data_IF_518698673912
#
_entry.id   IF_518698673912
#
_cell.length_a   1.000
_cell.length_b   1.000
_cell.length_c   1.000
_cell.angle_alpha   90.00
_cell.angle_beta   90.00
_cell.angle_gamma   90.00
#
_symmetry.space_group_name_H-M   'P 1'
#
loop_
_entity.id
_entity.type
_entity.pdbx_description
1 polymer ?
#
# COMPACT_ATOMS: atom_id res chain seq x y z
N UNK A 1 -17.94 -7.73 -7.86
CA UNK A 1 -18.21 -6.56 -7.46
C UNK A 1 -17.54 -6.24 -8.49
N UNK A 2 -17.46 -4.48 -9.78
CA UNK A 2 -17.01 -4.50 -10.89
C UNK A 2 -15.48 -3.72 -10.67
N UNK A 3 -14.50 -4.02 -11.08
CA UNK A 3 -13.40 -3.61 -10.92
C UNK A 3 -13.10 -2.18 -11.40
N UNK A 4 -12.89 -1.28 -10.04
CA UNK A 4 -13.12 0.04 -9.88
C UNK A 4 -12.10 0.64 -10.42
N UNK A 5 -10.81 0.44 -10.27
CA UNK A 5 -9.81 1.08 -11.01
C UNK A 5 -9.16 0.06 -12.28
N UNK A 6 -8.68 0.90 -12.97
CA UNK A 6 -7.62 -0.58 -13.95
C UNK A 6 -6.21 0.28 -14.24
N UNK A 7 -5.40 0.23 -13.84
CA UNK A 7 -3.98 1.04 -14.09
C UNK A 7 -3.72 1.49 -15.51
N UNK A 8 -4.40 1.15 -16.71
CA UNK A 8 -4.97 2.13 -17.38
C UNK A 8 -5.42 2.99 -17.37
N UNK A 9 -6.27 3.32 -16.60
CA UNK A 9 -7.66 4.40 -16.32
C UNK A 9 -6.47 5.50 -15.48
N UNK A 10 -5.94 4.79 -14.10
CA UNK A 10 -5.06 5.42 -13.29
C UNK A 10 -4.09 6.62 -13.62
N UNK A 11 -3.38 5.46 -14.82
CA UNK A 11 -2.07 5.61 -15.20
C UNK A 11 -2.09 7.02 -16.03
N UNK A 12 -3.41 7.13 -17.34
CA UNK A 12 -3.57 7.55 -17.78
C UNK A 12 -4.30 9.29 -17.01
N UNK A 13 -5.14 8.95 -16.38
CA UNK A 13 -5.09 10.56 -15.09
C UNK A 13 -4.53 11.21 -14.72
N UNK A 14 -3.10 9.97 -14.12
CA UNK A 14 -1.83 10.68 -13.74
C UNK A 14 -0.54 11.66 -14.64
N UNK A 15 -1.03 10.83 -15.81
CA UNK A 15 -0.29 11.55 -16.89
C UNK A 15 -0.87 13.00 -17.91
N UNK A 16 -2.32 12.74 -17.55
CA UNK A 16 -2.58 14.07 -17.78
C UNK A 16 -2.80 15.50 -16.65
N UNK A 17 -2.42 15.09 -15.35
CA UNK A 17 -2.39 15.61 -14.36
C UNK A 17 -0.71 16.75 -14.04
N UNK A 18 0.16 16.46 -15.10
CA UNK A 18 1.51 17.16 -15.74
C UNK A 18 2.46 17.12 -14.20
N UNK A 19 1.99 16.15 -13.71
CA UNK A 19 3.04 15.93 -12.20
C UNK A 19 4.52 14.51 -12.65
N UNK A 20 4.17 14.29 -13.69
CA UNK A 20 5.24 13.59 -14.63
C UNK A 20 6.05 14.12 -15.44
N UNK A 21 7.78 13.84 -14.75
CA UNK A 21 8.58 14.62 -15.81
C UNK A 21 9.48 13.05 -16.12
N UNK A 22 10.54 13.26 -17.00
CA UNK A 22 11.50 12.54 -17.24
C UNK A 22 11.08 11.14 -17.91
N UNK A 23 11.97 10.19 -17.11
CA UNK A 23 11.66 8.82 -17.07
C UNK A 23 10.64 8.16 -16.99
N UNK A 24 9.49 9.18 -16.30
CA UNK A 24 8.45 8.29 -15.74
C UNK A 24 7.15 8.43 -16.59
N UNK A 25 7.38 9.80 -17.96
CA UNK A 25 6.63 9.66 -18.78
C UNK A 25 6.22 8.94 -19.70
N UNK A 26 7.24 8.28 -20.35
CA UNK A 26 7.13 7.28 -21.72
C UNK A 26 6.62 5.94 -20.86
N UNK A 27 7.26 5.69 -19.63
CA UNK A 27 6.13 4.43 -19.19
C UNK A 27 5.13 4.46 -18.76
N UNK A 28 4.83 5.50 -18.29
CA UNK A 28 3.39 5.84 -18.13
C UNK A 28 2.57 5.96 -19.05
N UNK A 29 3.14 6.25 -20.34
CA UNK A 29 2.23 6.13 -21.58
C UNK A 29 2.51 4.75 -22.31
N UNK A 30 3.35 4.48 -22.07
CA UNK A 30 2.90 2.47 -21.96
C UNK A 30 2.17 1.66 -21.72
N UNK A 31 2.01 2.33 -20.30
CA UNK A 31 1.03 1.13 -19.51
C UNK A 31 0.03 1.68 -20.14
N UNK A 32 -0.34 3.38 -19.96
CA UNK A 32 -1.87 3.41 -20.64
C UNK A 32 -2.23 3.27 -21.75
N UNK A 33 -1.43 2.81 -22.39
CA UNK A 33 -1.54 2.27 -24.03
C UNK A 33 -2.58 1.24 -24.18
N UNK A 34 -2.59 0.27 -23.19
CA UNK A 34 -2.76 -0.90 -23.54
C UNK A 34 -2.45 -2.27 -23.54
N UNK A 35 -1.16 -1.52 -23.93
CA UNK A 35 0.20 -2.96 -24.48
C UNK A 35 1.51 -3.00 -23.79
N UNK A 36 0.79 -2.95 -22.58
CA UNK A 36 2.06 -3.24 -21.07
C UNK A 36 2.11 -4.37 -20.93
N UNK A 37 3.38 -4.63 -21.36
CA UNK A 37 3.91 -6.23 -20.93
C UNK A 37 5.53 -6.38 -20.98
N UNK A 38 6.25 -7.28 -20.71
CA UNK A 38 7.55 -7.36 -20.15
C UNK A 38 8.60 -7.27 -21.46
N UNK A 39 7.80 -7.62 -22.59
CA UNK A 39 8.84 -7.17 -23.86
C UNK A 39 8.51 -5.71 -24.33
N UNK A 40 7.17 -5.22 -23.91
CA UNK A 40 7.07 -3.63 -24.55
C UNK A 40 7.83 -2.62 -23.57
N UNK A 41 8.26 -2.89 -21.97
CA UNK A 41 8.96 -2.75 -21.02
C UNK A 41 10.31 -2.60 -21.36
N UNK A 42 11.09 -3.98 -21.62
CA UNK A 42 12.03 -4.21 -21.87
C UNK A 42 12.55 -3.31 -23.30
N UNK A 43 11.67 -3.18 -23.93
CA UNK A 43 12.33 -2.41 -25.63
C UNK A 43 11.93 -1.31 -25.26
N UNK A 44 11.06 -0.07 -24.20
CA UNK A 44 11.10 1.04 -23.85
C UNK A 44 12.47 1.41 -23.24
N UNK A 45 12.67 0.59 -22.22
CA UNK A 45 14.27 0.29 -21.07
C UNK A 45 15.33 0.67 -21.99
N UNK A 46 15.49 -0.47 -23.36
CA UNK A 46 16.20 0.09 -24.59
C UNK A 46 16.80 1.19 -25.10
N UNK A 47 15.30 1.51 -25.66
CA UNK A 47 15.04 2.50 -26.59
C UNK A 47 15.63 3.61 -25.78
N UNK A 48 14.82 4.08 -24.45
CA UNK A 48 15.04 5.29 -24.08
C UNK A 48 16.56 5.67 -23.23
N UNK A 49 17.20 4.43 -23.37
CA UNK A 49 19.21 4.34 -22.41
C UNK A 49 18.41 4.61 -21.36
N UNK A 50 17.72 3.59 -20.57
CA UNK A 50 17.32 3.81 -18.92
C UNK A 50 17.83 2.23 -18.38
N UNK A 51 18.43 1.41 -19.06
CA UNK A 51 19.21 0.15 -18.66
C UNK A 51 19.92 0.18 -17.59
N UNK A 52 20.83 1.56 -17.50
CA UNK A 52 21.53 1.95 -16.64
C UNK A 52 21.35 3.02 -15.32
N UNK A 53 19.97 3.84 -15.61
CA UNK A 53 19.51 4.92 -14.93
C UNK A 53 19.84 4.72 -13.29
N UNK A 54 20.55 5.54 -12.69
CA UNK A 54 20.75 4.99 -11.01
C UNK A 54 19.23 5.18 -10.37
N UNK A 55 18.25 5.79 -10.85
CA UNK A 55 16.34 6.03 -10.56
C UNK A 55 15.60 5.06 -10.81
N UNK A 56 16.16 4.87 -12.23
CA UNK A 56 15.23 3.96 -12.40
C UNK A 56 14.01 2.92 -11.55
N UNK A 57 14.64 2.00 -10.75
CA UNK A 57 14.27 1.66 -10.07
C UNK A 57 13.07 2.27 -8.85
N UNK A 58 13.71 3.04 -8.30
CA UNK A 58 13.13 3.97 -7.27
C UNK A 58 12.15 4.47 -8.00
N UNK A 59 12.11 4.93 -9.84
CA UNK A 59 11.32 5.49 -10.40
C UNK A 59 9.77 4.51 -10.36
N UNK A 60 10.31 2.85 -10.73
CA UNK A 60 9.20 1.91 -10.89
C UNK A 60 8.70 1.59 -9.78
N UNK A 61 9.02 1.78 -8.66
CA UNK A 61 8.22 1.65 -7.23
C UNK A 61 7.71 2.68 -6.87
N UNK A 62 7.76 4.02 -7.05
CA UNK A 62 6.97 5.40 -7.01
C UNK A 62 5.44 5.37 -7.61
N UNK A 63 5.63 4.67 -8.94
CA UNK A 63 4.33 4.14 -10.49
C UNK A 63 3.50 3.38 -9.80
N UNK A 64 4.05 2.12 -8.81
CA UNK A 64 3.40 1.29 -8.67
C UNK A 64 2.91 1.82 -6.89
N UNK A 65 3.47 2.77 -6.39
CA UNK A 65 3.01 3.05 -5.28
C UNK A 65 1.60 4.62 -5.70
N UNK A 66 1.68 4.85 -6.62
CA UNK A 66 0.80 5.89 -7.37
C UNK A 66 -0.62 4.76 -7.40
N UNK A 67 -0.82 3.78 -8.44
CA UNK A 67 -1.73 2.92 -8.57
C UNK A 67 -1.95 2.35 -7.57
N UNK A 68 -1.51 1.69 -6.33
CA UNK A 68 -1.78 1.32 -5.09
C UNK A 68 -2.54 2.37 -4.40
N UNK A 69 -2.07 3.45 -4.10
CA UNK A 69 -2.44 4.19 -3.59
C UNK A 69 -3.90 4.67 -3.84
N UNK A 70 -4.45 4.81 -5.42
CA UNK A 70 -5.85 4.88 -5.69
C UNK A 70 -6.63 3.90 -5.57
N UNK A 71 -5.85 2.37 -5.00
CA UNK A 71 -7.14 1.09 -5.38
C UNK A 71 -7.36 1.15 -3.98
N UNK A 72 -6.34 2.05 -2.65
CA UNK A 72 -6.87 1.45 -0.93
C UNK A 72 -7.23 2.76 -0.98
N UNK A 73 -7.96 3.68 -1.88
CA UNK A 73 -8.83 4.96 -1.30
C UNK A 73 -10.24 4.90 -0.59
N UNK A 74 -10.49 3.93 -1.23
CA UNK A 74 -12.05 3.12 -1.19
C UNK A 74 -12.40 1.97 -0.21
N UNK A 75 -11.02 2.29 0.61
CA UNK A 75 -11.30 0.96 1.70
C UNK A 75 -11.09 -0.38 1.26
N UNK A 76 -11.41 -0.76 -0.14
CA UNK A 76 -11.46 -2.19 -0.61
C UNK A 76 -10.39 -2.63 -1.77
N UNK A 77 -9.82 -3.52 -1.88
CA UNK A 77 -9.38 -3.93 -2.90
C UNK A 77 -9.64 -5.20 -3.47
N UNK A 78 -9.65 -4.88 -4.30
CA UNK A 78 -10.77 -6.47 -5.62
C UNK A 78 -9.66 -6.64 -6.18
N UNK A 79 -9.80 -8.43 -6.04
CA UNK A 79 -8.16 -9.31 -6.86
C UNK A 79 -8.16 -8.85 -8.29
N UNK A 80 -8.85 -7.82 -9.20
CA UNK A 80 -8.33 -7.69 -10.14
C UNK A 80 -7.40 -6.43 -9.83
N UNK A 81 -7.88 -5.39 -8.70
CA UNK A 81 -6.96 -4.81 -8.30
C UNK A 81 -5.38 -5.19 -8.21
N UNK A 82 -5.69 -6.34 -7.40
CA UNK A 82 -4.47 -6.88 -6.96
C UNK A 82 -3.36 -7.74 -8.15
N UNK A 83 -4.30 -8.04 -8.81
CA UNK A 83 -3.95 -9.18 -10.23
C UNK A 83 -2.86 -7.82 -10.91
N UNK A 84 -4.07 -6.80 -11.25
CA UNK A 84 -2.64 -5.43 -11.93
C UNK A 84 -1.51 -5.04 -11.16
N UNK A 85 -1.84 -4.99 -10.02
CA UNK A 85 -0.19 -4.59 -8.83
C UNK A 85 0.76 -5.56 -8.92
N UNK A 86 0.27 -7.09 -9.40
CA UNK A 86 1.28 -7.82 -9.15
C UNK A 86 1.88 -7.67 -10.60
N UNK A 87 0.99 -7.61 -11.79
CA UNK A 87 1.64 -7.12 -13.02
C UNK A 87 2.47 -6.45 -13.00
N UNK A 88 1.77 -5.28 -12.75
CA UNK A 88 3.32 -4.07 -12.27
C UNK A 88 4.60 -4.49 -11.79
N UNK A 89 4.62 -5.37 -10.48
CA UNK A 89 5.64 -5.30 -10.09
C UNK A 89 6.33 -6.36 -10.69
N UNK A 90 5.45 -7.67 -11.35
CA UNK A 90 6.45 -8.21 -11.96
C UNK A 90 7.19 -8.05 -13.39
N UNK A 91 6.42 -6.96 -13.92
CA UNK A 91 6.96 -6.46 -15.06
C UNK A 91 8.64 -6.24 -14.86
N UNK A 92 8.03 -4.57 -13.80
CA UNK A 92 9.54 -4.21 -13.58
C UNK A 92 10.07 -4.81 -12.42
N UNK A 93 10.43 -6.22 -12.45
CA UNK A 93 11.49 -7.09 -11.57
C UNK A 93 11.24 -6.18 -10.29
N UNK A 94 10.29 -5.99 -9.50
CA UNK A 94 10.56 -5.65 -8.06
C UNK A 94 10.51 -7.04 -7.22
N UNK A 95 11.48 -6.95 -6.56
CA UNK A 95 11.84 -8.28 -5.02
C UNK A 95 11.09 -7.44 -4.36
N UNK A 96 11.40 -8.58 -3.15
CA UNK A 96 10.96 -8.71 -1.81
C UNK A 96 12.01 -7.70 -1.16
N UNK A 97 11.44 -6.76 -0.09
CA UNK A 97 12.42 -5.98 0.84
C UNK A 97 12.81 -4.61 0.12
N UNK A 98 12.21 -4.84 -1.32
CA UNK A 98 12.78 -3.04 -2.32
C UNK A 98 11.87 -2.22 -1.99
N UNK A 99 10.96 -2.22 -1.68
CA UNK A 99 9.93 -1.34 -1.24
C UNK A 99 10.27 -0.67 0.37
N UNK A 100 10.77 -1.82 1.14
CA UNK A 100 11.11 -1.70 2.57
C UNK A 100 12.24 -0.48 2.63
N UNK A 101 13.24 -1.02 1.80
CA UNK A 101 15.00 -0.56 1.66
C UNK A 101 14.65 1.10 0.78
N UNK A 102 13.55 1.06 -0.52
CA UNK A 102 13.83 2.59 -0.89
C UNK A 102 12.77 3.36 -0.71
N UNK A 103 11.61 2.80 -0.45
CA UNK A 103 10.59 3.72 -0.31
C UNK A 103 9.42 3.47 0.91
N UNK A 104 10.24 3.13 2.41
CA UNK A 104 9.72 2.62 3.42
C UNK A 104 8.43 3.69 3.81
N UNK A 105 8.83 4.97 3.64
CA UNK A 105 7.77 6.20 4.57
C UNK A 105 6.61 5.81 3.32
N UNK A 106 6.48 5.64 1.68
CA UNK A 106 5.65 5.90 1.30
C UNK A 106 4.57 4.67 1.41
N UNK A 107 5.44 3.38 1.77
CA UNK A 107 4.37 2.23 1.90
C UNK A 107 3.84 2.89 3.32
N UNK A 108 4.52 2.94 4.09
CA UNK A 108 4.17 3.08 6.00
C UNK A 108 3.01 3.77 5.36
N UNK A 109 2.62 5.27 4.63
CA UNK A 109 1.55 5.93 4.49
C UNK A 109 0.29 5.51 3.82
N UNK A 110 0.69 4.55 2.99
CA UNK A 110 -0.21 3.47 2.10
C UNK A 110 -0.92 2.26 3.11
N UNK A 111 -0.49 1.47 3.93
CA UNK A 111 -0.59 0.95 4.69
C UNK A 111 -1.14 1.59 6.06
N UNK A 112 -0.70 2.72 6.29
CA UNK A 112 -1.07 3.58 7.68
C UNK A 112 -2.48 3.82 7.25
N UNK A 113 -2.93 4.32 6.24
CA UNK A 113 -4.51 4.58 5.64
C UNK A 113 -5.69 3.37 5.78
N UNK A 114 -4.64 2.42 5.33
CA UNK A 114 -5.67 1.06 5.43
C UNK A 114 -6.03 1.10 6.72
N UNK A 115 -5.03 1.00 7.32
CA UNK A 115 -4.65 0.47 8.85
C UNK A 115 -5.80 1.90 9.99
N UNK A 116 -5.63 2.68 9.34
CA UNK A 116 -6.06 3.63 10.01
C UNK A 116 -7.96 3.32 10.52
N UNK A 117 -8.43 3.21 9.20
CA UNK A 117 -9.67 2.80 8.96
C UNK A 117 -10.22 1.73 9.65
N UNK A 118 -9.26 0.79 9.56
CA UNK A 118 -10.03 -0.81 10.24
C UNK A 118 -9.43 -0.74 11.93
N UNK A 119 -8.81 0.13 12.17
CA UNK A 119 -9.02 0.79 13.63
C UNK A 119 -9.90 1.58 14.18
N UNK A 120 -10.56 1.99 13.48
CA UNK A 120 -11.87 3.17 13.72
C UNK A 120 -12.98 2.41 13.68
N UNK A 121 -13.06 0.72 13.22
CA UNK A 121 -14.36 -0.04 13.43
C UNK A 121 -14.60 -1.16 14.26
N UNK A 122 -13.17 -0.58 15.32
CA UNK A 122 -12.84 -1.52 16.75
C UNK A 122 -12.86 -2.97 16.61
N UNK A 123 -12.89 -3.54 15.43
CA UNK A 123 -12.79 -4.89 14.82
C UNK A 123 -12.80 -5.21 13.68
N UNK A 124 -11.38 -5.92 13.84
CA UNK A 124 -10.69 -6.57 12.62
C UNK A 124 -11.65 -7.69 11.93
N UNK A 125 -12.13 -7.63 10.76
CA UNK A 125 -13.09 -8.44 10.25
C UNK A 125 -12.21 -9.44 9.78
N UNK A 126 -12.32 -10.64 8.96
CA UNK A 126 -11.79 -11.83 8.42
C UNK A 126 -10.86 -10.83 7.24
N UNK A 127 -12.25 -10.29 6.33
CA UNK A 127 -11.79 -9.49 4.93
C UNK A 127 -10.62 -8.51 5.35
N UNK A 128 -10.53 -7.99 6.22
CA UNK A 128 -9.51 -6.88 6.26
C UNK A 128 -8.08 -7.59 6.78
N UNK A 129 -8.29 -8.84 7.85
CA UNK A 129 -7.10 -9.67 8.13
C UNK A 129 -6.00 -10.12 6.33
N UNK A 130 -7.37 -10.52 5.07
CA UNK A 130 -7.38 -10.75 4.01
C UNK A 130 -6.53 -9.85 3.53
N UNK A 131 -6.84 -8.84 3.30
CA UNK A 131 -6.63 -7.25 2.54
C UNK A 131 -4.73 -6.98 3.30
N UNK A 132 -4.83 -7.10 4.94
CA UNK A 132 -3.35 -6.65 4.99
C UNK A 132 -2.46 -8.20 5.00
N UNK A 133 -2.50 -9.13 4.86
CA UNK A 133 -2.23 -10.25 4.13
C UNK A 133 -1.54 -9.84 2.64
N UNK A 134 -2.65 -9.93 1.88
CA UNK A 134 -2.01 -9.03 0.47
C UNK A 134 -1.20 -7.59 0.27
N UNK A 135 -1.48 -6.96 1.07
CA UNK A 135 -0.88 -5.64 1.13
C UNK A 135 0.44 -6.02 1.19
N UNK A 136 0.85 -7.02 2.59
CA UNK A 136 1.95 -7.12 2.94
C UNK A 136 3.22 -7.92 1.46
N UNK A 137 2.11 -8.97 0.82
CA UNK A 137 2.71 -9.77 -0.02
C UNK A 137 2.74 -8.83 -1.46
N UNK A 138 2.46 -7.79 -1.48
CA UNK A 138 2.37 -6.30 -2.42
C UNK A 138 3.23 -6.18 -2.31
N UNK A 139 3.53 -5.54 -1.14
CA UNK A 139 4.98 -4.56 -1.19
C UNK A 139 6.50 -5.52 -0.46
N UNK A 140 5.77 -6.55 -0.76
CA UNK A 140 7.51 -7.41 -0.50
C UNK A 140 7.63 -7.59 0.91
N UNK A 141 6.82 -7.48 2.30
CA UNK A 141 7.55 -7.17 3.27
C UNK A 141 7.28 -8.22 4.42
N UNK A 142 8.43 -8.58 4.56
CA UNK A 142 8.38 -9.63 5.80
C UNK A 142 7.27 -9.12 7.21
N UNK A 143 7.10 -10.03 7.61
CA UNK A 143 5.59 -9.93 8.97
C UNK A 143 6.56 -8.82 10.06
N UNK A 144 7.93 -9.18 10.11
CA UNK A 144 8.06 -7.98 11.29
C UNK A 144 8.63 -6.63 10.48
N UNK A 145 9.20 -6.64 9.07
CA UNK A 145 9.07 -5.48 8.65
C UNK A 145 7.53 -4.71 8.71
N UNK A 146 6.59 -5.29 8.51
CA UNK A 146 5.43 -4.87 8.34
C UNK A 146 4.75 -4.46 9.26
N UNK A 147 4.77 -5.18 11.18
CA UNK A 147 4.57 -4.76 12.28
C UNK A 147 5.08 -3.19 12.52
N UNK A 148 6.50 -3.53 12.04
CA UNK A 148 7.42 -2.48 12.23
C UNK A 148 7.29 -0.90 11.95
N UNK A 149 6.63 -0.92 10.45
CA UNK A 149 5.30 0.09 9.75
C UNK A 149 4.39 0.29 10.76
N UNK A 150 4.09 -0.43 11.12
CA UNK A 150 2.39 -0.27 11.79
C UNK A 150 2.41 0.28 13.38
N UNK A 151 3.66 -0.42 14.24
CA UNK A 151 3.72 0.22 15.16
C UNK A 151 3.24 1.27 16.03
N UNK A 152 4.30 1.99 15.11
CA UNK A 152 4.03 3.57 15.76
C UNK A 152 2.65 4.05 15.40
N UNK A 153 1.82 3.94 14.32
CA UNK A 153 0.33 4.42 14.17
C UNK A 153 -0.41 3.56 14.97
N UNK A 154 -0.49 2.21 15.34
CA UNK A 154 -0.83 1.33 16.61
C UNK A 154 -0.92 2.18 17.86
N UNK A 155 0.36 2.32 18.22
CA UNK A 155 0.76 2.96 19.54
C UNK A 155 0.20 4.07 19.34
N UNK A 156 0.09 5.47 18.50
CA UNK A 156 -0.91 7.01 18.70
C UNK A 156 -2.63 6.38 18.63
N UNK A 157 -2.86 4.98 18.28
CA UNK A 157 -4.32 4.66 18.42
C UNK A 157 -4.70 4.39 19.67
N UNK A 158 -3.87 3.44 20.36
CA UNK A 158 -4.13 3.52 21.85
C UNK A 158 -3.83 4.42 22.36
N UNK A 159 -3.08 5.07 22.34
CA UNK A 159 -2.60 6.28 23.63
C UNK A 159 -4.05 7.30 23.29
N UNK A 160 -4.54 7.45 22.07
CA UNK A 160 -6.43 7.94 22.35
C UNK A 160 -7.37 6.87 22.57
N UNK A 161 -7.14 6.09 22.59
CA UNK A 161 -7.80 5.30 23.51
C UNK A 161 -8.22 5.58 24.58
N UNK A 162 -6.70 5.36 25.12
CA UNK A 162 -6.55 5.37 26.84
C UNK A 162 -6.87 6.82 27.25
N UNK A 163 -6.67 7.91 26.45
CA UNK A 163 -7.43 9.26 27.07
C UNK A 163 -8.87 9.16 26.83
N UNK A 164 -9.81 8.55 25.67
CA UNK A 164 -10.70 8.46 25.41
C UNK A 164 -11.41 7.91 26.75
N UNK A 165 -10.63 6.44 27.60
CA UNK A 165 -11.11 6.01 28.20
C UNK A 165 -11.19 6.64 29.74
N UNK A 166 -10.37 7.60 29.81
CA UNK A 166 -10.65 8.29 31.25
C UNK A 166 -11.60 9.70 31.08
N UNK A 167 -12.48 9.72 30.24
CA UNK A 167 -13.72 10.92 29.86
C UNK A 167 -14.47 10.03 29.85
N UNK A 168 -14.73 8.56 29.24
CA UNK A 168 -16.07 7.38 29.23
C UNK A 168 -16.29 7.32 30.80
N UNK A 169 -17.81 7.26 31.22
CA UNK A 169 -18.57 6.82 32.41
C UNK A 169 -19.21 5.75 32.38
N UNK A 170 -19.39 5.39 30.85
CA UNK A 170 -20.65 4.45 30.70
C UNK A 170 -19.39 2.66 30.81
N UNK A 171 -19.73 1.92 31.62
CA UNK A 171 -19.14 0.57 32.01
C UNK A 171 -18.65 -0.43 30.55
N UNK A 172 -19.81 -0.33 29.70
CA UNK A 172 -20.08 -1.12 28.42
C UNK A 172 -19.03 -0.65 27.39
N UNK A 173 -18.88 0.92 27.51
CA UNK A 173 -18.29 1.67 26.52
C UNK A 173 -16.64 0.78 27.39
N UNK A 174 -16.65 1.12 28.35
CA UNK A 174 -15.44 1.05 28.64
C UNK A 174 -14.37 -0.31 28.22
N UNK A 175 -15.55 -1.36 28.75
CA UNK A 175 -15.26 -2.55 28.50
C UNK A 175 -14.83 -3.36 26.97
N UNK A 176 -15.28 -2.40 25.85
CA UNK A 176 -15.12 -2.67 24.58
C UNK A 176 -13.60 -1.63 24.18
N UNK A 177 -13.67 -0.46 24.97
CA UNK A 177 -11.89 -0.19 24.81
C UNK A 177 -10.85 -1.02 25.09
N UNK A 178 -11.37 -1.62 26.67
CA UNK A 178 -10.36 -2.34 27.38
C UNK A 178 -9.60 -3.48 26.25
N UNK A 179 -10.99 -3.46 25.67
CA UNK A 179 -10.65 -5.27 24.98
C UNK A 179 -10.19 -4.99 23.15
N UNK A 180 -10.35 -3.60 22.88
CA UNK A 180 -9.84 -3.49 21.82
C UNK A 180 -8.16 -2.95 21.56
N UNK A 181 -8.18 -2.35 23.22
CA UNK A 181 -6.46 -1.98 23.58
C UNK A 181 -5.74 -3.53 23.88
N UNK A 182 -6.60 -4.56 24.46
CA UNK A 182 -5.67 -5.38 24.47
C UNK A 182 -5.70 -6.70 23.28
N UNK A 183 -6.25 -6.67 22.62
CA UNK A 183 -6.20 -7.38 20.99
C UNK A 183 -4.90 -6.15 20.68
N UNK A 184 -5.18 -4.68 20.06
CA UNK A 184 -4.20 -4.28 19.21
C UNK A 184 -2.91 -4.43 19.95
N UNK A 185 -2.48 -4.64 21.34
CA UNK A 185 -1.45 -4.86 22.31
C UNK A 185 -0.70 -6.14 21.92
N UNK A 186 -1.74 -7.39 21.69
CA UNK A 186 -1.40 -8.42 21.12
C UNK A 186 -0.92 -9.13 20.08
N UNK A 187 -1.40 -8.19 18.89
CA UNK A 187 -0.86 -8.02 17.69
C UNK A 187 -0.08 -7.71 16.87
N UNK A 188 0.18 -6.39 17.42
CA UNK A 188 1.05 -5.79 17.19
C UNK A 188 2.47 -5.12 17.87
N UNK A 189 2.07 -5.30 19.29
CA UNK A 189 3.06 -4.57 20.53
C UNK A 189 3.78 -5.64 21.06
N UNK A 190 3.69 -7.18 20.69
CA UNK A 190 4.20 -8.71 21.45
C UNK A 190 5.68 -8.23 20.70
N UNK A 191 6.77 -8.07 21.95
CA UNK A 191 7.97 -8.03 21.42
C UNK A 191 7.79 -10.46 21.24
N UNK A 192 8.07 -10.39 19.88
CA UNK A 192 8.74 -11.94 19.14
C UNK A 192 10.00 -12.13 19.86
#
# INVERSE_FOLDING_TARGET
>A
MADKYSFHEVFRRYLDSERISGAMRPICSLIASGTFSRASFDKLIANEGLSGAPNLKETLLDLILVFARECVEDHELSRAELDELEILTTVFRIEEGNFYELRRDAVQEVLGHQTRWMLQDRYVTNQEEVLQRDLQRLFGLSYDQYVALLRPLVRTHIDGLENRKLAIQDRKELKLIESCIQNLRGVFLVPQ
#
